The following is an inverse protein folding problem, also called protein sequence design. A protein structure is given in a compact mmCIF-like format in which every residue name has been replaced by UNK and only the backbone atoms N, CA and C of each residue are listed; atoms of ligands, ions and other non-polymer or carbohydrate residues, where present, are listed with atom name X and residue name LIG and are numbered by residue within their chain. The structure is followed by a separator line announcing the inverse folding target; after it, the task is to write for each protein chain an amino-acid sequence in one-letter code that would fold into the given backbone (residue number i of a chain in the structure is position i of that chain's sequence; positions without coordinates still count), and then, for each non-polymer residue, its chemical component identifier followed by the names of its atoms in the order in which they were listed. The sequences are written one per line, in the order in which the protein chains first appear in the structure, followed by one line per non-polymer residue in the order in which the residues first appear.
data_IF_790639550273
#
_entry.id   IF_790639550273
#
_cell.length_a   1.000
_cell.length_b   1.000
_cell.length_c   1.000
_cell.angle_alpha   90.00
_cell.angle_beta   90.00
_cell.angle_gamma   90.00
#
_symmetry.space_group_name_H-M   'P 1'
#
loop_
_entity.id
_entity.type
_entity.pdbx_description
1 polymer ?
#
# COMPACT_ATOMS: atom_id res chain seq x y z
N UNK A 1 -17.11 -7.17 40.70
CA UNK A 1 -16.81 -5.98 40.36
C UNK A 1 -17.05 -4.54 40.54
N UNK A 2 -18.46 -3.85 40.52
CA UNK A 2 -18.41 -2.02 40.91
C UNK A 2 -18.98 -2.29 42.32
N UNK A 3 -18.84 -3.66 43.32
CA UNK A 3 -18.77 -3.57 44.61
C UNK A 3 -17.40 -3.33 45.08
N UNK A 4 -16.52 -4.27 44.49
CA UNK A 4 -15.25 -4.39 45.02
C UNK A 4 -14.05 -3.26 45.12
N UNK A 5 -14.44 -2.77 43.73
CA UNK A 5 -13.73 -1.35 42.88
C UNK A 5 -14.49 -0.04 44.23
N UNK A 6 -15.45 -0.79 45.08
CA UNK A 6 -15.56 0.56 45.93
C UNK A 6 -15.17 0.54 46.90
N UNK A 7 -14.95 -0.49 47.23
CA UNK A 7 -14.53 -1.70 48.41
C UNK A 7 -13.48 -1.23 48.76
N UNK A 8 -12.56 -1.23 47.77
CA UNK A 8 -11.09 -0.77 47.48
C UNK A 8 -10.64 0.35 46.47
N UNK A 9 -11.65 1.25 46.74
CA UNK A 9 -11.94 2.82 45.87
C UNK A 9 -10.18 3.73 46.28
N UNK A 10 -9.98 3.41 47.33
CA UNK A 10 -8.63 3.87 47.79
C UNK A 10 -6.64 3.14 48.18
N UNK A 11 -7.56 1.83 47.14
CA UNK A 11 -6.34 0.73 47.07
C UNK A 11 -5.83 0.75 46.00
N UNK A 12 -4.35 1.41 45.81
CA UNK A 12 -4.09 1.18 44.51
C UNK A 12 -3.58 -0.20 44.05
N UNK A 13 -3.19 -0.75 44.76
CA UNK A 13 -3.04 -2.54 44.49
C UNK A 13 -4.23 -3.57 44.11
N UNK A 14 -4.85 -3.25 44.79
CA UNK A 14 -6.45 -3.93 44.35
C UNK A 14 -6.84 -3.33 43.43
N UNK A 15 -7.24 -1.82 42.86
CA UNK A 15 -7.73 -1.52 41.90
C UNK A 15 -6.92 -1.99 40.62
N UNK A 16 -5.32 -2.30 40.83
CA UNK A 16 -4.46 -2.51 39.84
C UNK A 16 -5.20 -3.99 39.50
N UNK A 17 -5.07 -4.77 40.38
CA UNK A 17 -5.07 -6.01 40.20
C UNK A 17 -6.59 -6.59 39.62
N UNK A 18 -7.98 -5.44 40.22
CA UNK A 18 -8.79 -5.72 39.60
C UNK A 18 -9.34 -5.34 38.08
N UNK A 19 -8.43 -4.31 37.88
CA UNK A 19 -8.11 -3.70 36.03
C UNK A 19 -7.14 -4.79 35.48
N UNK A 20 -6.19 -5.41 36.17
CA UNK A 20 -5.55 -6.87 35.42
C UNK A 20 -6.31 -7.98 34.88
N UNK A 21 -6.92 -8.26 36.47
CA UNK A 21 -7.75 -9.40 36.03
C UNK A 21 -9.23 -9.31 35.38
N UNK A 22 -9.97 -7.95 34.36
CA UNK A 22 -10.52 -8.17 33.77
C UNK A 22 -10.86 -6.51 33.53
N UNK A 23 -9.78 -6.21 32.59
CA UNK A 23 -10.12 -4.70 32.09
C UNK A 23 -11.22 -4.32 31.42
N UNK A 24 -11.84 -4.73 30.66
CA UNK A 24 -13.18 -3.94 30.19
C UNK A 24 -14.38 -4.10 31.47
N UNK A 25 -14.90 -5.13 31.96
CA UNK A 25 -15.63 -4.94 33.36
C UNK A 25 -14.85 -4.08 34.32
N UNK A 26 -13.83 -3.89 34.34
CA UNK A 26 -13.16 -2.53 35.63
C UNK A 26 -13.75 -1.31 34.78
N UNK A 27 -13.51 -1.20 33.60
CA UNK A 27 -13.28 0.33 33.27
C UNK A 27 -14.88 0.70 32.99
N UNK A 28 -16.06 0.29 32.44
CA UNK A 28 -17.23 0.09 32.61
C UNK A 28 -17.99 0.76 34.18
N UNK A 29 -17.48 -0.31 34.91
CA UNK A 29 -17.98 -0.12 36.40
C UNK A 29 -17.22 1.10 37.14
N UNK A 30 -15.91 1.33 36.73
CA UNK A 30 -15.09 2.59 37.40
C UNK A 30 -15.79 3.95 36.84
N UNK A 31 -15.99 3.91 35.40
CA UNK A 31 -16.74 4.86 34.52
C UNK A 31 -17.73 5.51 35.80
N UNK A 32 -18.70 4.26 35.52
CA UNK A 32 -20.53 4.74 36.39
C UNK A 32 -20.29 5.13 38.39
N UNK A 33 -19.18 4.85 38.37
CA UNK A 33 -18.96 4.84 40.06
C UNK A 33 -17.75 6.36 40.51
N UNK A 34 -16.97 7.13 39.31
CA UNK A 34 -15.99 7.60 39.28
C UNK A 34 -16.24 8.89 39.59
N UNK A 35 -17.59 9.66 39.38
CA UNK A 35 -17.86 10.96 39.90
C UNK A 35 -18.16 10.64 41.26
N UNK A 36 -18.78 9.93 41.45
CA UNK A 36 -19.15 10.13 43.16
C UNK A 36 -18.07 10.12 44.26
N UNK A 37 -16.41 9.61 43.50
CA UNK A 37 -15.66 10.00 44.49
C UNK A 37 -14.60 11.12 43.69
N UNK A 38 -13.69 11.29 44.89
CA UNK A 38 -12.68 12.90 44.65
C UNK A 38 -11.73 12.24 45.18
N UNK A 39 -10.67 11.45 44.95
CA UNK A 39 -9.62 11.32 45.44
C UNK A 39 -8.46 10.67 44.55
N UNK A 40 -7.63 11.04 44.89
CA UNK A 40 -6.13 11.84 43.76
C UNK A 40 -5.75 10.03 43.04
N UNK A 41 -6.29 8.87 43.71
CA UNK A 41 -5.78 7.53 43.11
C UNK A 41 -7.47 7.46 41.68
N UNK A 42 -8.50 8.16 42.52
CA UNK A 42 -9.75 7.84 41.48
C UNK A 42 -9.30 9.01 39.92
N UNK A 43 -8.78 10.10 40.71
CA UNK A 43 -8.03 10.55 39.31
C UNK A 43 -6.97 10.21 38.21
N UNK A 44 -6.18 9.41 39.81
CA UNK A 44 -5.00 8.53 38.37
C UNK A 44 -5.73 8.04 37.55
N UNK A 45 -6.60 7.17 37.96
CA UNK A 45 -7.40 6.38 37.42
C UNK A 45 -8.15 6.70 36.55
N UNK A 46 -9.01 8.20 36.42
CA UNK A 46 -9.53 8.68 35.23
C UNK A 46 -8.76 9.15 34.26
N UNK A 47 -7.96 9.45 34.70
CA UNK A 47 -6.81 10.10 33.31
C UNK A 47 -5.98 8.85 33.03
N UNK A 48 -5.42 8.04 33.23
CA UNK A 48 -5.17 6.44 32.96
C UNK A 48 -6.04 6.01 31.96
N UNK A 49 -7.41 5.80 32.68
CA UNK A 49 -8.31 5.51 31.23
C UNK A 49 -8.93 5.96 30.30
N UNK A 50 -8.82 7.76 30.64
CA UNK A 50 -8.64 8.51 29.68
C UNK A 50 -7.71 8.78 28.03
N UNK A 51 -6.35 7.52 28.80
CA UNK A 51 -5.38 7.68 27.87
C UNK A 51 -5.48 6.52 27.36
N UNK A 52 -6.34 5.33 27.68
CA UNK A 52 -6.35 4.01 27.23
C UNK A 52 -7.91 4.07 26.22
N UNK A 53 -8.55 5.16 26.67
CA UNK A 53 -9.55 5.09 25.31
C UNK A 53 -8.92 5.25 24.19
N UNK A 54 -8.80 4.42 23.35
CA UNK A 54 -7.58 4.17 22.17
C UNK A 54 -9.61 4.88 21.48
N UNK A 55 -9.46 6.12 20.55
CA UNK A 55 -9.96 6.27 19.74
C UNK A 55 -11.38 5.77 19.40
N UNK A 56 -12.02 6.22 20.06
CA UNK A 56 -13.39 5.46 20.30
C UNK A 56 -13.50 4.74 19.33
N UNK A 57 -13.63 3.38 19.11
CA UNK A 57 -14.33 2.61 17.78
C UNK A 57 -15.47 3.11 17.36
N UNK A 58 -15.41 3.80 16.51
CA UNK A 58 -16.76 4.56 15.77
C UNK A 58 -17.67 3.61 15.01
N UNK A 59 -18.42 3.05 16.06
CA UNK A 59 -19.06 1.87 15.93
C UNK A 59 -19.43 2.06 14.34
N UNK A 60 -19.81 0.89 13.62
CA UNK A 60 -20.49 0.26 12.81
C UNK A 60 -21.37 1.16 12.22
N UNK A 61 -21.33 2.38 11.06
CA UNK A 61 -22.06 3.06 10.48
C UNK A 61 -22.43 2.35 9.50
N UNK A 62 -23.58 2.00 9.56
CA UNK A 62 -24.28 1.11 8.86
C UNK A 62 -24.15 1.77 7.37
N UNK A 63 -24.06 3.30 7.19
CA UNK A 63 -23.56 3.89 6.17
C UNK A 63 -22.47 3.41 5.41
N UNK A 64 -21.88 3.48 6.12
CA UNK A 64 -20.11 3.10 5.37
C UNK A 64 -19.91 1.50 4.76
N UNK A 65 -21.06 0.66 6.02
CA UNK A 65 -20.98 -0.80 4.87
C UNK A 65 -21.95 -0.61 3.69
N UNK A 66 -22.91 -0.06 3.92
CA UNK A 66 -24.03 -0.19 2.57
C UNK A 66 -22.65 0.55 1.20
N UNK A 67 -22.11 1.79 1.69
CA UNK A 67 -21.27 2.28 0.71
C UNK A 67 -20.05 1.37 0.06
N UNK A 68 -19.77 0.57 1.04
CA UNK A 68 -18.39 -0.58 0.84
C UNK A 68 -19.37 -1.53 -0.34
N UNK A 69 -20.08 -2.25 -0.02
CA UNK A 69 -21.34 -2.71 -0.54
C UNK A 69 -21.91 -2.52 -1.76
N UNK A 70 -22.56 -1.23 -2.16
CA UNK A 70 -22.64 -0.71 -3.41
C UNK A 70 -21.43 -0.67 -4.01
N UNK A 71 -20.39 0.11 -3.75
CA UNK A 71 -19.15 0.47 -4.18
C UNK A 71 -18.70 -0.62 -5.02
N UNK A 72 -18.38 -2.00 -4.35
CA UNK A 72 -18.13 -3.42 -4.30
C UNK A 72 -18.97 -3.90 -5.52
N UNK A 73 -19.35 -3.84 -5.50
CA UNK A 73 -21.08 -4.42 -6.37
C UNK A 73 -20.81 -3.48 -7.51
N UNK A 74 -20.79 -2.23 -7.74
CA UNK A 74 -21.13 -1.43 -8.84
C UNK A 74 -19.26 -1.45 -9.80
N UNK A 75 -18.48 -1.45 -8.83
CA UNK A 75 -16.96 -1.83 -9.52
C UNK A 75 -16.99 -3.28 -10.06
N UNK A 76 -17.54 -4.47 -9.62
CA UNK A 76 -17.95 -5.81 -9.97
C UNK A 76 -18.27 -5.54 -11.51
N UNK A 77 -19.60 -5.15 -11.32
CA UNK A 77 -20.37 -5.18 -12.38
C UNK A 77 -20.30 -4.42 -13.90
N UNK A 78 -18.79 -3.65 -13.45
CA UNK A 78 -18.17 -2.56 -14.47
C UNK A 78 -17.21 -3.79 -15.29
N UNK A 79 -16.59 -4.18 -14.36
CA UNK A 79 -15.50 -5.53 -14.51
C UNK A 79 -16.24 -6.21 -15.61
N UNK A 80 -17.71 -6.72 -15.44
CA UNK A 80 -18.25 -7.46 -16.11
C UNK A 80 -19.07 -7.19 -17.45
N UNK A 81 -18.97 -5.90 -17.90
CA UNK A 81 -19.15 -5.26 -18.98
C UNK A 81 -19.00 -5.82 -19.90
N UNK A 82 -17.61 -6.24 -20.74
CA UNK A 82 -17.30 -7.06 -21.94
C UNK A 82 -18.52 -8.11 -21.77
N UNK A 83 -18.48 -8.68 -20.37
CA UNK A 83 -19.77 -10.19 -20.61
C UNK A 83 -20.86 -10.16 -21.12
N UNK A 84 -21.65 -8.53 -20.46
CA UNK A 84 -23.02 -8.06 -20.51
C UNK A 84 -23.03 -7.41 -22.14
N UNK A 85 -22.09 -6.82 -22.95
CA UNK A 85 -22.23 -6.45 -23.97
C UNK A 85 -20.94 -6.86 -24.92
N UNK A 86 -21.93 -7.96 -26.33
CA UNK A 86 -20.77 -8.54 -26.92
C UNK A 86 -19.73 -7.75 -27.98
N UNK A 87 -20.26 -6.77 -27.83
CA UNK A 87 -19.51 -5.61 -28.98
C UNK A 87 -18.27 -4.91 -28.27
N UNK A 88 -18.09 -5.25 -27.26
CA UNK A 88 -16.63 -4.86 -26.41
C UNK A 88 -15.77 -6.19 -26.60
N UNK A 89 -14.57 -5.98 -26.82
CA UNK A 89 -13.41 -6.50 -26.55
C UNK A 89 -12.85 -6.65 -25.92
N UNK A 90 -12.89 -8.36 -24.71
CA UNK A 90 -12.31 -8.00 -23.71
C UNK A 90 -11.14 -8.09 -23.50
N UNK A 91 -10.12 -8.45 -23.99
CA UNK A 91 -8.46 -8.02 -23.75
C UNK A 91 -8.35 -6.97 -24.48
N UNK A 92 -8.74 -5.58 -25.04
CA UNK A 92 -8.88 -4.52 -25.42
C UNK A 92 -9.74 -3.54 -23.63
N UNK A 93 -10.56 -3.92 -23.47
CA UNK A 93 -11.04 -3.20 -22.02
C UNK A 93 -10.44 -3.46 -21.42
N UNK A 94 -9.67 -5.01 -20.39
CA UNK A 94 -9.19 -5.66 -19.66
C UNK A 94 -8.02 -4.64 -19.54
N UNK A 95 -7.17 -4.48 -20.60
CA UNK A 95 -6.02 -3.74 -20.58
C UNK A 95 -6.24 -2.58 -19.95
N UNK A 96 -6.89 -1.71 -20.81
CA UNK A 96 -7.07 -0.51 -20.36
C UNK A 96 -7.63 0.18 -19.65
N UNK A 97 -9.23 -0.37 -19.36
CA UNK A 97 -10.53 0.11 -18.16
C UNK A 97 -10.05 -0.56 -16.58
N UNK A 98 -9.52 -1.82 -16.84
CA UNK A 98 -9.73 -2.44 -15.17
C UNK A 98 -8.70 -1.99 -14.27
N UNK A 99 -7.34 -1.64 -14.51
CA UNK A 99 -7.18 -0.65 -13.49
C UNK A 99 -7.76 1.13 -12.83
N UNK A 100 -8.49 1.35 -13.82
CA UNK A 100 -9.64 2.58 -13.79
C UNK A 100 -10.39 1.98 -12.95
N UNK A 101 -11.31 1.16 -12.92
CA UNK A 101 -12.24 0.53 -12.54
C UNK A 101 -12.44 0.11 -11.41
N UNK A 102 -11.11 -1.01 -10.81
CA UNK A 102 -10.75 -1.02 -9.48
C UNK A 102 -10.50 0.03 -8.72
N UNK A 103 -9.62 0.93 -9.61
CA UNK A 103 -8.87 1.93 -8.63
C UNK A 103 -10.13 2.90 -8.38
N UNK A 104 -10.78 3.55 -9.29
CA UNK A 104 -12.54 4.61 -8.92
C UNK A 104 -13.10 3.65 -7.33
N UNK A 105 -13.20 2.59 -7.33
CA UNK A 105 -13.81 2.16 -6.35
C UNK A 105 -13.60 2.53 -4.91
N UNK A 106 -11.93 2.04 -4.99
CA UNK A 106 -11.26 2.74 -4.10
C UNK A 106 -11.26 4.52 -3.56
N UNK A 107 -10.94 5.23 -4.66
CA UNK A 107 -11.13 6.47 -4.55
C UNK A 107 -12.60 6.97 -4.17
N UNK A 108 -13.89 5.83 -4.83
CA UNK A 108 -14.87 6.60 -4.85
C UNK A 108 -15.18 6.82 -3.26
N UNK A 109 -14.44 5.48 -2.36
CA UNK A 109 -14.92 5.03 -0.77
C UNK A 109 -14.17 5.88 -0.04
N UNK A 110 -12.97 6.30 -0.19
CA UNK A 110 -11.72 7.58 0.08
C UNK A 110 -12.93 8.89 0.13
N UNK A 111 -13.55 9.44 -0.93
CA UNK A 111 -14.15 10.56 -1.18
C UNK A 111 -15.37 10.75 -0.37
N UNK A 112 -16.02 9.52 0.24
CA UNK A 112 -17.33 9.10 0.84
C UNK A 112 -16.51 9.65 2.17
N UNK A 113 -15.26 9.16 2.45
CA UNK A 113 -14.48 9.16 4.11
C UNK A 113 -14.34 10.07 4.28
N UNK A 114 -13.55 11.38 3.41
CA UNK A 114 -13.09 12.31 3.78
C UNK A 114 -14.36 13.33 3.13
N UNK A 115 -15.43 13.08 2.85
CA UNK A 115 -16.45 14.65 2.43
C UNK A 115 -16.39 14.82 1.39
N UNK A 116 -15.30 14.39 0.32
CA UNK A 116 -15.06 15.22 -0.74
C UNK A 116 -15.77 14.86 -2.02
N UNK A 117 -17.42 14.56 -2.06
CA UNK A 117 -18.32 14.89 -3.11
C UNK A 117 -18.91 15.73 -3.44
N UNK A 118 -18.42 16.93 -2.22
CA UNK A 118 -18.58 18.47 -3.06
C UNK A 118 -17.69 19.42 -3.02
N UNK A 119 -17.88 20.47 -4.29
CA UNK A 119 -16.79 21.48 -4.53
C UNK A 119 -15.41 20.62 -5.17
N UNK A 120 -14.53 21.64 -5.28
CA UNK A 120 -13.68 21.69 -6.44
C UNK A 120 -12.90 20.11 -6.34
N UNK A 121 -12.63 19.13 -5.17
CA UNK A 121 -12.16 17.97 -5.64
C UNK A 121 -12.95 16.64 -6.46
N UNK A 122 -14.24 17.16 -6.47
CA UNK A 122 -14.79 16.57 -7.45
C UNK A 122 -14.96 16.44 -8.76
N UNK A 123 -14.83 18.47 -8.93
CA UNK A 123 -14.83 18.60 -10.47
C UNK A 123 -13.44 18.04 -10.87
N UNK A 124 -12.01 18.15 -10.33
CA UNK A 124 -11.08 18.33 -10.63
C UNK A 124 -10.73 16.70 -10.79
N UNK A 125 -11.33 15.67 -10.05
CA UNK A 125 -10.99 14.20 -10.43
C UNK A 125 -11.78 13.67 -11.34
N UNK A 126 -12.94 13.86 -11.50
CA UNK A 126 -13.99 13.87 -12.88
C UNK A 126 -13.23 14.18 -13.95
N UNK A 127 -12.73 15.25 -13.67
CA UNK A 127 -12.01 15.91 -14.65
C UNK A 127 -10.55 14.98 -15.73
N UNK A 128 -10.21 14.67 -14.48
CA UNK A 128 -8.75 13.68 -14.53
C UNK A 128 -9.12 12.32 -15.21
N UNK A 129 -10.20 11.77 -14.26
CA UNK A 129 -10.79 10.40 -14.31
C UNK A 129 -11.10 10.57 -16.31
N UNK A 130 -12.31 11.38 -16.36
CA UNK A 130 -12.57 11.21 -17.85
C UNK A 130 -11.69 11.81 -18.96
N UNK A 131 -10.62 12.82 -19.01
CA UNK A 131 -9.31 13.01 -19.47
C UNK A 131 -8.69 11.71 -19.76
N UNK A 132 -8.25 10.84 -18.56
CA UNK A 132 -7.35 9.24 -19.04
C UNK A 132 -8.64 8.62 -19.03
N UNK A 133 -9.47 8.32 -19.30
CA UNK A 133 -10.35 7.42 -20.01
C UNK A 133 -10.34 7.35 -20.70
N UNK A 134 -10.70 8.37 -21.65
CA UNK A 134 -10.84 9.19 -23.10
C UNK A 134 -9.34 8.90 -23.54
N UNK A 135 -8.27 9.20 -23.24
CA UNK A 135 -6.73 9.45 -23.39
C UNK A 135 -6.60 7.49 -24.06
N UNK A 136 -6.77 6.87 -22.57
CA UNK A 136 -6.72 5.87 -23.13
C UNK A 136 -7.38 4.56 -24.31
N UNK A 137 -8.43 5.04 -24.19
CA UNK A 137 -9.44 4.55 -25.17
C UNK A 137 -9.21 4.70 -26.50
N UNK A 138 -8.66 6.08 -26.82
CA UNK A 138 -8.42 6.73 -27.99
C UNK A 138 -6.77 6.37 -28.57
N UNK A 139 -6.26 5.95 -27.95
CA UNK A 139 -4.82 4.79 -28.32
C UNK A 139 -5.18 4.17 -29.37
N UNK A 140 -4.47 4.09 -30.37
CA UNK A 140 -4.29 3.03 -31.17
C UNK A 140 -4.34 1.69 -30.37
N UNK A 141 -5.17 0.67 -31.50
CA UNK A 141 -4.86 -0.55 -30.50
C UNK A 141 -3.74 -1.76 -30.95
N UNK A 142 -2.55 -0.94 -31.64
CA UNK A 142 -1.66 -1.52 -31.68
C UNK A 142 -0.31 -2.10 -30.66
N UNK A 143 0.28 -3.59 -31.46
CA UNK A 143 0.85 -3.92 -30.05
C UNK A 143 2.52 -3.16 -30.38
N UNK A 144 2.42 -1.98 -29.94
CA UNK A 144 3.37 -0.57 -29.76
C UNK A 144 3.92 -1.23 -28.36
N UNK A 145 5.09 -0.71 -28.25
CA UNK A 145 5.54 -1.04 -27.06
C UNK A 145 5.61 0.39 -26.10
N UNK A 146 5.78 1.46 -26.43
CA UNK A 146 4.73 3.00 -26.26
C UNK A 146 3.56 2.61 -25.50
N UNK A 147 2.49 2.09 -26.16
CA UNK A 147 1.45 2.10 -25.93
C UNK A 147 1.22 1.31 -24.93
N UNK A 148 1.97 -0.13 -25.09
CA UNK A 148 1.38 -1.12 -23.48
C UNK A 148 2.14 -0.37 -22.55
N UNK A 149 3.24 0.50 -22.64
CA UNK A 149 3.60 1.00 -21.73
C UNK A 149 3.13 2.01 -20.71
N UNK A 150 2.34 2.64 -21.76
CA UNK A 150 1.26 4.09 -21.37
C UNK A 150 0.06 2.88 -19.87
N UNK A 151 0.06 1.77 -20.49
CA UNK A 151 -1.59 1.04 -19.82
C UNK A 151 -0.58 0.27 -18.31
N UNK A 152 0.62 -0.05 -18.67
CA UNK A 152 1.71 -0.43 -17.15
C UNK A 152 1.51 0.62 -16.52
N UNK A 153 1.62 1.59 -16.85
CA UNK A 153 1.85 3.27 -15.86
C UNK A 153 0.47 3.18 -15.57
N UNK A 154 -0.57 3.07 -15.84
CA UNK A 154 -1.88 4.19 -15.36
C UNK A 154 -2.60 3.13 -14.43
N UNK A 155 -1.83 1.99 -13.28
CA UNK A 155 -2.51 1.54 -12.03
C UNK A 155 -1.63 2.44 -11.10
N UNK A 156 -0.02 2.73 -11.52
CA UNK A 156 0.83 3.92 -10.88
C UNK A 156 0.22 5.37 -10.55
N UNK A 157 -0.21 5.86 -11.68
CA UNK A 157 -1.01 7.25 -11.88
C UNK A 157 -2.53 7.05 -10.81
N UNK A 158 -2.90 6.36 -11.12
CA UNK A 158 -4.22 6.07 -10.25
C UNK A 158 -4.32 5.35 -8.41
N UNK A 159 -3.03 5.45 -8.64
CA UNK A 159 -2.38 4.99 -7.10
C UNK A 159 -1.78 6.45 -6.77
N UNK A 160 -1.43 7.23 -7.53
CA UNK A 160 -0.95 8.82 -7.07
C UNK A 160 -2.41 9.52 -6.69
N UNK A 161 -3.34 9.25 -7.72
CA UNK A 161 -4.45 10.05 -7.68
C UNK A 161 -5.66 9.32 -6.10
N UNK A 162 -5.76 8.12 -6.12
CA UNK A 162 -5.51 7.63 -4.90
C UNK A 162 -4.96 8.48 -3.28
N UNK A 163 -3.68 8.69 -3.70
CA UNK A 163 -3.27 9.48 -2.51
C UNK A 163 -3.66 10.40 -2.34
N UNK A 164 -3.45 11.46 -3.42
CA UNK A 164 -4.08 12.81 -3.64
C UNK A 164 -5.88 13.04 -2.96
N UNK A 165 -6.26 11.66 -3.57
CA UNK A 165 -8.11 11.82 -2.39
C UNK A 165 -7.59 11.69 -0.98
N UNK A 166 -6.64 10.52 -0.62
CA UNK A 166 -6.36 9.75 0.80
C UNK A 166 -6.30 11.35 1.74
N UNK A 167 -5.04 11.92 0.99
CA UNK A 167 -4.15 13.27 1.89
C UNK A 167 -5.85 14.59 1.62
N UNK A 168 -6.72 14.37 0.93
CA UNK A 168 -7.90 15.39 1.26
C UNK A 168 -7.46 16.47 0.22
N UNK A 169 -6.89 16.34 -0.71
CA UNK A 169 -6.14 17.42 -2.10
C UNK A 169 -4.95 18.68 -1.10
N UNK A 170 -4.91 17.72 0.45
CA UNK A 170 -4.15 19.08 0.83
C UNK A 170 -2.52 18.21 0.63
N UNK A 171 -1.68 17.79 -0.61
CA UNK A 171 -0.59 17.84 -0.79
C UNK A 171 0.58 18.40 -0.70
N UNK A 172 0.27 19.74 -0.05
CA UNK A 172 1.57 20.22 0.91
C UNK A 172 1.99 19.53 1.68
N UNK A 173 1.11 18.52 2.70
CA UNK A 173 1.28 18.13 3.87
C UNK A 173 1.79 16.70 3.82
N UNK A 174 2.85 17.25 4.63
CA UNK A 174 3.93 15.62 3.98
C UNK A 174 3.70 14.81 5.27
N UNK A 175 3.10 14.86 6.36
CA UNK A 175 2.78 13.78 7.49
C UNK A 175 1.52 12.94 6.84
N UNK A 176 0.51 13.76 6.33
CA UNK A 176 -0.61 12.95 5.48
C UNK A 176 -0.07 11.86 4.53
N UNK A 177 0.68 12.27 3.82
CA UNK A 177 1.35 11.52 2.76
C UNK A 177 2.15 10.20 3.36
N UNK A 178 3.14 10.72 4.41
CA UNK A 178 3.46 9.52 5.41
C UNK A 178 2.48 8.58 5.60
N UNK A 179 1.28 9.02 6.28
CA UNK A 179 0.19 7.99 6.58
C UNK A 179 0.13 7.10 5.06
N UNK A 180 -0.17 7.99 4.26
CA UNK A 180 -1.17 7.09 3.46
C UNK A 180 0.11 6.31 2.32
N UNK A 181 1.44 6.67 2.64
CA UNK A 181 2.81 5.24 2.62
C UNK A 181 2.08 4.54 3.47
N UNK A 182 2.20 4.47 4.78
CA UNK A 182 2.26 3.14 5.34
C UNK A 182 1.03 2.39 5.15
N UNK A 183 -0.39 3.25 4.85
CA UNK A 183 -2.06 2.75 5.14
C UNK A 183 -1.50 1.60 3.73
N UNK A 184 -1.08 1.99 2.62
CA UNK A 184 -0.87 1.13 1.39
C UNK A 184 -0.17 -0.11 2.21
N UNK A 185 0.99 -0.19 2.64
CA UNK A 185 1.50 -1.31 3.40
C UNK A 185 0.47 -2.17 3.99
N UNK A 186 -0.67 -1.64 4.91
CA UNK A 186 -1.73 -2.37 5.46
C UNK A 186 -2.82 -2.75 4.25
N UNK A 187 -3.46 -1.99 3.56
CA UNK A 187 -3.87 -1.98 2.21
C UNK A 187 -3.13 -3.12 1.42
N UNK A 188 -2.55 -3.26 0.97
CA UNK A 188 -1.83 -4.21 0.41
C UNK A 188 -1.63 -6.12 1.00
N UNK A 189 -1.55 -5.53 2.39
CA UNK A 189 -1.60 -6.87 3.41
C UNK A 189 -2.89 -7.68 3.75
N UNK A 190 -3.78 -6.77 3.89
CA UNK A 190 -5.26 -7.11 4.21
C UNK A 190 -5.81 -7.39 3.24
N UNK A 191 -5.67 -7.29 2.01
CA UNK A 191 -6.40 -7.20 0.70
C UNK A 191 -5.52 -8.76 0.69
N UNK A 192 -4.58 -8.94 0.52
CA UNK A 192 -3.75 -10.50 0.19
C UNK A 192 -4.71 -11.34 1.26
N UNK A 193 -4.92 -11.30 3.10
CA UNK A 193 -5.47 -12.03 3.29
C UNK A 193 -6.73 -12.11 3.40
N UNK A 194 -7.62 -11.50 2.49
CA UNK A 194 -8.95 -11.26 2.40
C UNK A 194 -8.78 -12.49 1.22
N UNK A 195 -7.53 -11.98 -0.14
CA UNK A 195 -8.04 -12.92 -1.07
C UNK A 195 -7.53 -13.93 -1.08
N UNK A 196 -6.69 -14.78 -0.10
CA UNK A 196 -6.20 -15.79 0.33
C UNK A 196 -7.30 -16.63 0.94
N UNK A 197 -7.75 -15.98 2.07
CA UNK A 197 -9.17 -16.74 2.71
C UNK A 197 -10.26 -16.64 1.65
N UNK A 198 -10.63 -16.27 0.49
CA UNK A 198 -12.14 -16.12 -0.62
C UNK A 198 -10.92 -17.07 -1.31
N UNK A 199 -9.91 -17.22 -1.84
CA UNK A 199 -9.09 -18.69 -2.88
C UNK A 199 -9.38 -19.83 -1.79
N UNK A 200 -9.05 -19.95 -0.90
CA UNK A 200 -9.18 -21.40 -0.09
C UNK A 200 -10.72 -21.02 -0.16
N UNK A 201 -11.52 -20.55 0.19
CA UNK A 201 -13.04 -20.92 -0.13
C UNK A 201 -13.37 -21.44 -1.25
N UNK A 202 -13.20 -21.01 -2.29
CA UNK A 202 -13.26 -20.79 -3.53
C UNK A 202 -13.26 -22.28 -3.63
N UNK A 203 -12.05 -22.73 -3.50
CA UNK A 203 -11.70 -23.75 -3.88
C UNK A 203 -12.00 -25.12 -2.97
N UNK A 204 -12.41 -24.93 -1.38
CA UNK A 204 -13.52 -25.83 -1.21
C UNK A 204 -14.88 -25.56 -1.32
N UNK A 205 -15.44 -24.79 -1.50
CA UNK A 205 -16.61 -24.60 -2.35
C UNK A 205 -17.03 -25.23 -3.77
N UNK A 206 -15.90 -25.17 -4.55
CA UNK A 206 -15.92 -25.83 -5.85
C UNK A 206 -15.82 -27.24 -5.93
N UNK A 207 -14.98 -28.24 -4.88
CA UNK A 207 -14.87 -29.34 -4.32
C UNK A 207 -15.85 -29.72 -3.79
N UNK A 208 -16.70 -28.96 -2.78
CA UNK A 208 -17.84 -29.81 -2.22
C UNK A 208 -18.77 -30.15 -3.07
N UNK A 209 -19.22 -28.48 -4.10
CA UNK A 209 -19.99 -29.04 -5.42
C UNK A 209 -19.84 -30.28 -6.53
N UNK A 210 -18.93 -30.13 -6.64
CA UNK A 210 -17.85 -31.36 -7.51
C UNK A 210 -18.04 -33.33 -6.67
N UNK A 211 -18.02 -33.20 -5.66
CA UNK A 211 -17.85 -34.53 -4.83
C UNK A 211 -19.53 -34.57 -5.22
N UNK A 212 -20.79 -33.95 -4.90
CA UNK A 212 -22.13 -34.00 -5.11
C UNK A 212 -22.22 -34.15 -7.09
N UNK A 213 -21.49 -34.25 -7.38
CA UNK A 213 -21.64 -34.26 -9.36
C UNK A 213 -22.48 -32.82 -9.40
N UNK A 214 -22.12 -31.96 -9.04
CA UNK A 214 -22.51 -30.38 -9.48
C UNK A 214 -21.22 -29.68 -9.97
N UNK A 215 -21.46 -29.29 -11.22
CA UNK A 215 -19.84 -28.75 -11.75
C UNK A 215 -20.10 -26.78 -11.98
N UNK A 216 -19.90 -26.47 -10.33
CA UNK A 216 -20.22 -24.82 -10.24
C UNK A 216 -18.93 -23.97 -10.79
N UNK A 217 -18.02 -24.65 -11.26
CA UNK A 217 -16.35 -23.98 -11.54
C UNK A 217 -16.69 -22.60 -12.39
N UNK A 218 -17.27 -23.11 -13.33
CA UNK A 218 -17.30 -22.07 -14.23
C UNK A 218 -17.83 -20.53 -13.76
N UNK A 219 -19.24 -20.55 -13.25
CA UNK A 219 -19.98 -19.96 -12.77
C UNK A 219 -18.97 -19.22 -11.64
N UNK A 220 -19.26 -20.17 -10.49
CA UNK A 220 -18.01 -19.50 -8.89
C UNK A 220 -17.00 -18.68 -9.64
N UNK A 221 -16.13 -18.90 -10.51
CA UNK A 221 -15.03 -18.23 -11.16
C UNK A 221 -15.59 -16.87 -12.06
N UNK A 222 -15.87 -16.70 -12.30
CA UNK A 222 -17.08 -16.02 -13.42
C UNK A 222 -17.61 -14.94 -12.63
N UNK A 223 -18.36 -15.60 -11.87
CA UNK A 223 -19.38 -14.31 -10.78
C UNK A 223 -18.71 -14.22 -9.95
N UNK A 224 -18.70 -15.61 -8.99
CA UNK A 224 -18.23 -14.93 -7.17
C UNK A 224 -16.67 -14.46 -6.83
N UNK A 225 -15.96 -15.21 -7.46
CA UNK A 225 -14.77 -14.93 -7.43
C UNK A 225 -14.28 -13.20 -8.24
N UNK A 226 -14.40 -13.58 -9.73
CA UNK A 226 -14.17 -11.99 -9.94
C UNK A 226 -15.07 -11.10 -8.56
N UNK A 227 -16.44 -11.13 -8.43
CA UNK A 227 -16.69 -9.72 -7.56
C UNK A 227 -15.73 -9.66 -6.22
N UNK A 228 -15.77 -10.95 -5.60
CA UNK A 228 -14.65 -10.95 -4.53
C UNK A 228 -13.61 -10.23 -4.50
N UNK A 229 -12.79 -10.59 -5.85
CA UNK A 229 -11.40 -9.88 -5.90
C UNK A 229 -11.11 -8.30 -6.16
N UNK A 230 -12.66 -7.73 -7.04
CA UNK A 230 -12.60 -6.65 -7.29
C UNK A 230 -12.86 -5.82 -5.46
N UNK A 231 -13.70 -6.51 -4.81
CA UNK A 231 -14.23 -6.12 -3.81
C UNK A 231 -13.60 -5.97 -2.49
N UNK A 232 -12.11 -7.26 -2.32
CA UNK A 232 -11.18 -7.42 -1.93
C UNK A 232 -10.59 -6.19 -1.02
N UNK A 233 -9.79 -5.11 -2.12
CA UNK A 233 -9.32 -3.72 -1.63
C UNK A 233 -9.78 -3.09 -1.14
N UNK A 234 -11.42 -3.35 -1.52
CA UNK A 234 -12.34 -1.92 -0.98
C UNK A 234 -13.04 -1.90 0.99
N UNK A 235 -13.02 -3.70 0.74
CA UNK A 235 -13.04 -3.87 1.87
C UNK A 235 -12.21 -3.98 2.80
N UNK A 236 -11.16 -3.99 2.33
CA UNK A 236 -9.63 -3.84 3.20
C UNK A 236 -8.89 -2.48 3.73
N UNK A 237 -9.64 -1.55 3.10
CA UNK A 237 -9.25 -0.15 3.50
C UNK A 237 -10.94 0.42 4.10
N UNK A 238 -11.55 -0.37 4.42
CA UNK A 238 -13.01 -0.52 5.49
C UNK A 238 -12.59 -1.08 6.88
N UNK A 239 -11.89 -2.24 6.84
CA UNK A 239 -11.53 -2.86 7.95
C UNK A 239 -10.26 -2.32 8.76
N UNK A 240 -9.22 -1.66 7.56
CA UNK A 240 -8.09 -1.40 7.85
C UNK A 240 -8.63 0.25 9.07
N UNK A 241 -9.50 1.35 8.70
CA UNK A 241 -10.35 1.68 9.49
C UNK A 241 -11.24 1.53 10.45
N UNK A 242 -11.54 0.25 10.82
CA UNK A 242 -12.30 -0.12 11.93
C UNK A 242 -11.63 -0.23 12.97
N UNK A 243 -10.40 -0.98 12.57
CA UNK A 243 -9.00 -2.14 13.52
C UNK A 243 -8.03 -1.27 12.94
N UNK A 244 -7.55 0.15 13.53
CA UNK A 244 -6.66 0.26 13.19
C UNK A 244 -5.48 0.19 14.11
N UNK A 245 -5.85 -0.53 15.27
CA UNK A 245 -4.73 -1.21 16.10
C UNK A 245 -4.30 -2.22 15.70
N UNK A 246 -5.23 -2.89 15.09
CA UNK A 246 -4.56 -4.82 14.32
C UNK A 246 -3.43 -4.87 13.39
N UNK A 247 -4.45 -3.61 12.28
CA UNK A 247 -3.65 -3.45 10.77
C UNK A 247 -2.09 -2.83 10.79
N UNK A 248 -2.12 -1.68 11.66
CA UNK A 248 -0.46 -0.56 12.01
C UNK A 248 0.45 -1.24 12.18
N UNK A 249 0.06 -2.73 12.31
CA UNK A 249 1.90 -3.00 13.12
C UNK A 249 2.36 -4.18 11.92
N UNK A 250 1.00 -4.72 11.20
CA UNK A 250 1.32 -6.05 10.32
C UNK A 250 2.51 -5.49 8.90
N UNK A 251 2.59 -4.44 8.30
CA UNK A 251 3.73 -4.09 7.27
C UNK A 251 4.82 -4.26 8.13
N UNK A 252 4.86 -3.27 8.94
CA UNK A 252 6.20 -2.79 9.43
C UNK A 252 7.29 -4.31 10.10
N UNK A 253 6.27 -4.51 10.92
CA UNK A 253 6.62 -6.30 11.14
C UNK A 253 7.32 -7.44 10.44
N UNK A 254 6.47 -7.65 9.35
CA UNK A 254 6.71 -8.42 8.08
C UNK A 254 8.32 -7.61 7.40
N UNK A 255 8.45 -6.16 7.13
CA UNK A 255 9.44 -5.67 6.53
C UNK A 255 10.69 -5.94 7.89
N UNK A 256 10.27 -6.03 9.17
CA UNK A 256 11.63 -5.97 9.69
C UNK A 256 11.69 -8.09 9.56
N UNK A 257 11.41 -8.74 9.36
CA UNK A 257 11.31 -10.25 9.51
C UNK A 257 12.22 -10.15 7.96
N UNK A 258 11.59 -10.28 6.78
CA UNK A 258 12.30 -9.75 5.56
C UNK A 258 13.57 -9.14 5.18
N UNK A 259 13.91 -7.41 6.02
CA UNK A 259 14.90 -6.69 5.80
C UNK A 259 16.28 -7.57 5.82
N UNK A 260 16.30 -8.45 6.78
CA UNK A 260 17.57 -9.27 6.76
C UNK A 260 17.66 -10.16 6.50
N UNK A 261 16.61 -11.13 5.82
CA UNK A 261 16.82 -12.43 5.10
C UNK A 261 17.11 -11.49 3.48
N UNK A 262 16.27 -10.17 2.80
CA UNK A 262 16.70 -9.77 1.51
C UNK A 262 18.04 -9.70 1.66
N UNK A 263 18.85 -8.64 2.47
CA UNK A 263 20.18 -8.15 2.72
C UNK A 263 21.04 -9.62 2.57
N UNK A 264 21.03 -10.51 3.00
CA UNK A 264 21.87 -11.90 3.04
C UNK A 264 21.49 -12.24 1.42
N UNK A 265 20.38 -12.44 0.88
CA UNK A 265 19.93 -12.63 -0.46
C UNK A 265 20.91 -11.84 -1.45
N UNK A 266 20.32 -10.39 -1.17
CA UNK A 266 21.28 -9.80 -1.95
C UNK A 266 22.72 -9.77 -2.36
N UNK A 267 23.34 -10.08 -0.64
CA UNK A 267 24.53 -10.05 -0.63
C UNK A 267 25.35 -10.93 -1.46
N UNK A 268 24.80 -12.69 -1.12
CA UNK A 268 24.99 -14.05 -1.91
C UNK A 268 24.76 -14.12 -3.20
N UNK A 269 23.77 -13.00 -3.87
CA UNK A 269 23.37 -12.98 -5.03
C UNK A 269 25.01 -12.42 -5.53
N UNK A 270 25.02 -11.29 -5.48
CA UNK A 270 26.01 -10.06 -5.72
C UNK A 270 27.51 -11.00 -6.25
N UNK A 271 27.29 -11.68 -4.63
CA UNK A 271 28.80 -12.51 -4.57
C UNK A 271 29.17 -13.66 -5.60
N UNK A 272 27.54 -14.21 -5.88
CA UNK A 272 27.57 -15.27 -6.97
C UNK A 272 27.75 -14.47 -8.13
N UNK A 273 27.00 -13.40 -8.41
CA UNK A 273 27.26 -12.90 -9.91
C UNK A 273 29.00 -12.74 -10.36
N UNK A 274 29.74 -12.42 -9.35
CA UNK A 274 31.62 -12.47 -10.08
C UNK A 274 31.81 -13.45 -10.34
N UNK A 275 31.27 -14.92 -9.92
CA UNK A 275 31.44 -16.02 -10.18
C UNK A 275 31.10 -16.67 -11.57
N UNK A 276 29.58 -16.04 -11.99
CA UNK A 276 28.86 -16.20 -12.99
C UNK A 276 30.08 -15.91 -14.11
N UNK A 277 29.11 -16.97 -15.20
CA UNK A 277 30.11 -16.69 -16.62
C UNK A 277 29.01 -15.81 -17.65
N UNK A 278 27.78 -15.60 -17.15
CA UNK A 278 26.50 -15.15 -17.60
C UNK A 278 27.03 -13.54 -17.57
N UNK A 279 26.54 -13.10 -18.71
CA UNK A 279 27.05 -11.95 -18.85
C UNK A 279 25.77 -10.65 -18.58
N UNK A 280 25.77 -10.14 -17.17
CA UNK A 280 24.31 -9.51 -16.96
C UNK A 280 24.32 -8.17 -17.70
N UNK A 281 24.96 -8.20 -18.37
CA UNK A 281 25.06 -7.00 -19.71
C UNK A 281 23.92 -6.85 -20.64
N UNK A 282 24.09 -8.67 -21.05
CA UNK A 282 23.37 -9.05 -22.21
C UNK A 282 21.90 -10.10 -22.11
N UNK A 283 22.15 -9.98 -20.84
CA UNK A 283 20.57 -10.86 -19.80
C UNK A 283 19.96 -10.25 -19.68
N UNK A 284 18.35 -9.67 -20.48
CA UNK A 284 17.00 -9.08 -20.15
C UNK A 284 16.59 -9.62 -19.06
N UNK A 285 16.45 -10.75 -18.91
CA UNK A 285 15.14 -11.44 -17.82
C UNK A 285 16.11 -11.07 -16.41
N UNK A 286 17.22 -11.44 -16.49
CA UNK A 286 18.12 -10.62 -15.06
C UNK A 286 17.86 -9.32 -15.02
N UNK A 287 17.82 -8.10 -15.91
CA UNK A 287 17.88 -6.79 -15.62
C UNK A 287 16.30 -6.88 -14.90
N UNK A 288 15.13 -7.40 -15.47
CA UNK A 288 13.34 -7.27 -14.95
C UNK A 288 14.12 -7.93 -13.57
N UNK A 289 14.19 -8.94 -13.19
CA UNK A 289 14.13 -9.18 -11.82
C UNK A 289 15.11 -8.27 -11.01
N UNK A 290 16.18 -7.82 -11.57
CA UNK A 290 17.01 -6.86 -10.57
C UNK A 290 15.49 -5.66 -10.25
N UNK A 291 15.03 -4.99 -11.50
CA UNK A 291 14.43 -4.16 -10.91
C UNK A 291 12.88 -4.09 -10.33
N UNK A 292 12.60 -5.53 -9.94
CA UNK A 292 11.42 -5.29 -9.58
C UNK A 292 11.88 -5.59 -8.08
N UNK A 293 13.52 -6.13 -8.14
CA UNK A 293 14.05 -6.35 -6.80
C UNK A 293 14.39 -5.39 -5.89
N UNK A 294 14.87 -4.29 -6.77
CA UNK A 294 14.81 -2.80 -6.37
C UNK A 294 13.36 -1.97 -5.92
N UNK A 295 12.53 -2.37 -6.53
CA UNK A 295 11.04 -1.93 -5.53
C UNK A 295 10.61 -2.48 -4.49
N UNK A 296 11.08 -3.87 -4.50
CA UNK A 296 10.44 -4.94 -3.25
C UNK A 296 11.58 -4.55 -1.93
N UNK A 297 12.90 -3.83 -1.81
CA UNK A 297 13.62 -3.76 -1.31
C UNK A 297 13.24 -2.05 -0.89
N UNK A 298 12.97 -1.54 -1.94
CA UNK A 298 12.71 -0.11 -1.52
C UNK A 298 11.20 0.01 -0.61
N UNK A 299 10.08 -1.00 -0.79
CA UNK A 299 8.91 -1.12 0.09
C UNK A 299 9.23 -1.62 1.42
N UNK A 300 10.40 -2.45 1.64
CA UNK A 300 11.15 -3.20 2.95
C UNK A 300 11.64 -1.91 3.36
N UNK A 301 12.47 -1.02 2.83
CA UNK A 301 13.25 0.33 3.52
C UNK A 301 12.06 1.05 4.41
N UNK A 302 10.85 1.55 3.36
CA UNK A 302 10.31 2.68 3.62
C UNK A 302 9.40 1.80 5.12
N UNK A 303 8.83 0.89 5.19
CA UNK A 303 7.84 0.23 5.96
C UNK A 303 8.72 -0.58 6.96
N UNK A 304 10.15 -0.57 7.10
CA UNK A 304 10.60 -1.12 8.09
C UNK A 304 10.74 0.33 9.03
N UNK A 305 11.10 1.33 8.57
CA UNK A 305 11.15 2.31 9.00
C UNK A 305 10.41 3.16 10.22
N UNK A 306 9.05 2.51 10.08
CA UNK A 306 7.93 2.82 10.52
C UNK A 306 7.66 2.46 12.06
N UNK A 307 8.89 1.51 12.40
CA UNK A 307 8.55 0.57 13.23
C UNK A 307 9.94 0.23 14.25
N UNK A 308 10.80 1.26 13.97
CA UNK A 308 12.35 1.58 14.28
C UNK A 308 12.22 1.97 15.90
N UNK A 309 12.24 1.68 17.05
CA UNK A 309 12.24 2.36 18.27
C UNK A 309 13.35 2.98 18.60
N UNK A 310 12.19 4.41 18.48
CA UNK A 310 13.22 5.65 18.78
C UNK A 310 14.16 6.07 19.87
N UNK A 311 13.65 5.35 20.61
CA UNK A 311 14.52 5.39 22.24
C UNK A 311 15.92 4.89 22.15
N UNK A 312 16.04 3.48 21.13
CA UNK A 312 17.89 3.02 21.39
C UNK A 312 18.62 4.17 20.49
N UNK A 313 19.98 4.39 21.27
CA UNK A 313 21.17 5.20 20.28
C UNK A 313 21.53 4.07 19.36
N UNK A 314 21.79 3.01 19.52
CA UNK A 314 22.22 1.82 18.43
C UNK A 314 21.24 0.58 18.42
N UNK A 315 20.42 1.03 16.42
CA UNK A 315 19.39 0.03 16.57
C UNK A 315 19.64 -0.70 15.62
N UNK A 316 20.50 -2.01 15.73
CA UNK A 316 21.00 -3.28 14.69
C UNK A 316 20.00 -2.97 13.26
N UNK A 317 18.57 -2.77 13.54
CA UNK A 317 17.44 -2.53 12.48
C UNK A 317 17.92 -1.37 11.42
N UNK A 318 18.33 -0.63 12.26
CA UNK A 318 18.89 0.63 11.17
C UNK A 318 20.03 0.27 10.60
N UNK A 319 20.81 -0.77 11.27
CA UNK A 319 22.26 -0.98 10.17
C UNK A 319 21.77 -1.89 9.52
N UNK A 320 21.03 -2.37 9.76
CA UNK A 320 20.55 -3.56 8.51
C UNK A 320 19.94 -2.55 7.21
N UNK A 321 19.40 -2.28 7.44
CA UNK A 321 18.46 -0.77 6.78
C UNK A 321 19.54 -0.13 5.57
N UNK A 322 20.73 0.43 6.19
CA UNK A 322 21.98 0.88 5.66
C UNK A 322 22.58 -0.18 4.83
N UNK A 323 23.05 -0.95 5.18
CA UNK A 323 23.36 -2.59 4.55
C UNK A 323 22.55 -2.58 3.15
N UNK A 324 21.04 -2.95 3.77
CA UNK A 324 20.17 -2.94 2.67
C UNK A 324 20.44 -1.77 1.39
N UNK A 325 20.18 -0.77 1.89
CA UNK A 325 19.96 0.48 1.21
C UNK A 325 21.29 0.13 0.17
N UNK A 326 22.57 0.13 0.64
CA UNK A 326 23.80 0.43 -0.04
C UNK A 326 23.95 -0.95 -1.24
N UNK A 327 23.16 -2.50 -0.61
CA UNK A 327 23.48 -3.19 -1.94
C UNK A 327 22.60 -2.74 -2.95
N UNK A 328 21.57 -2.33 -3.12
CA UNK A 328 20.35 -1.97 -3.53
C UNK A 328 20.80 -0.35 -4.49
N UNK A 329 21.55 0.21 -3.97
CA UNK A 329 22.84 0.86 -4.86
C UNK A 329 23.50 0.69 -5.73
N UNK A 330 24.54 -0.65 -5.07
CA UNK A 330 25.42 -1.46 -5.95
C UNK A 330 24.57 -2.14 -7.07
N UNK A 331 23.50 -3.14 -6.96
CA UNK A 331 22.96 -3.49 -7.67
C UNK A 331 22.35 -2.30 -8.74
N UNK A 332 21.52 -1.33 -8.10
CA UNK A 332 21.25 -0.10 -9.36
C UNK A 332 22.03 -0.02 -10.02
N UNK A 333 23.40 0.19 -9.13
CA UNK A 333 24.70 0.67 -10.73
C UNK A 333 25.08 -0.17 -11.28
N UNK A 334 24.53 -1.61 -10.92
CA UNK A 334 25.42 -2.30 -12.41
C UNK A 334 24.08 -2.10 -13.34
N UNK A 335 22.53 -2.77 -13.08
CA UNK A 335 21.72 -2.43 -13.80
C UNK A 335 21.67 -1.07 -14.46
N UNK A 336 21.96 -0.04 -13.90
CA UNK A 336 22.03 1.51 -14.88
C UNK A 336 23.55 1.04 -15.86
N UNK A 337 24.58 0.89 -15.40
CA UNK A 337 25.81 0.28 -16.71
C UNK A 337 24.86 -0.69 -18.04
N UNK A 338 24.31 -1.36 -17.32
CA UNK A 338 23.72 -2.63 -18.60
C UNK A 338 23.00 -2.07 -19.46
N UNK A 339 21.82 -0.69 -18.57
CA UNK A 339 20.89 0.10 -19.53
C UNK A 339 21.52 0.61 -20.57
N UNK A 340 22.36 1.66 -20.02
CA UNK A 340 22.72 2.65 -20.99
C UNK A 340 23.95 2.23 -22.15
N UNK A 341 24.67 1.12 -21.35
CA UNK A 341 25.76 0.05 -22.95
C UNK A 341 24.18 0.14 -24.00
N UNK A 342 22.85 -0.56 -23.76
CA UNK A 342 22.23 -0.97 -24.73
C UNK A 342 20.86 0.52 -25.21
N UNK A 343 21.19 1.46 -24.14
CA UNK A 343 20.63 2.68 -24.82
C UNK A 343 21.47 3.34 -25.65
N UNK A 344 22.88 2.96 -25.95
CA UNK A 344 23.88 3.93 -27.08
C UNK A 344 23.61 3.01 -28.58
N UNK A 345 23.09 1.91 -28.24
CA UNK A 345 22.75 0.87 -29.49
C UNK A 345 21.57 1.44 -29.88
N UNK A 346 20.59 1.97 -29.38
CA UNK A 346 19.36 2.74 -29.96
C UNK A 346 18.43 3.16 -28.88
N UNK A 347 17.57 4.32 -28.89
CA UNK A 347 16.76 4.26 -27.95
C UNK A 347 15.46 3.54 -28.26
N UNK A 348 14.42 3.14 -27.72
CA UNK A 348 13.43 2.58 -27.54
C UNK A 348 12.59 2.86 -26.44
N UNK A 349 11.35 2.97 -26.20
CA UNK A 349 10.26 3.40 -25.47
C UNK A 349 10.64 2.28 -23.74
N UNK A 350 10.76 1.29 -23.86
CA UNK A 350 10.91 0.51 -23.38
C UNK A 350 12.13 0.77 -22.73
N UNK A 351 13.40 1.20 -23.15
CA UNK A 351 14.98 1.44 -22.55
C UNK A 351 14.95 2.69 -22.09
N UNK A 352 14.33 4.05 -22.56
CA UNK A 352 14.20 5.10 -21.93
C UNK A 352 13.29 5.38 -20.23
N UNK A 353 12.34 4.49 -20.53
CA UNK A 353 11.38 4.36 -19.31
C UNK A 353 11.81 3.68 -18.47
N UNK A 354 12.69 2.47 -18.33
CA UNK A 354 13.71 1.43 -17.16
C UNK A 354 14.77 2.34 -17.31
N UNK A 355 15.62 3.32 -17.84
CA UNK A 355 16.73 4.20 -17.73
C UNK A 355 15.96 5.27 -16.59
N UNK A 356 15.50 5.68 -16.99
CA UNK A 356 14.95 6.93 -16.22
C UNK A 356 13.99 6.43 -15.03
N UNK A 357 13.47 5.21 -14.78
CA UNK A 357 12.97 5.16 -13.57
C UNK A 357 13.81 4.40 -13.15
N UNK A 358 15.09 3.71 -13.36
CA UNK A 358 16.14 3.57 -12.83
C UNK A 358 17.25 4.45 -11.64
N UNK A 359 17.64 5.68 -12.65
CA UNK A 359 17.91 7.10 -12.48
C UNK A 359 17.03 7.43 -10.95
N UNK A 360 15.88 7.79 -11.28
CA UNK A 360 14.89 8.03 -10.38
C UNK A 360 15.11 6.89 -8.99
N UNK A 361 14.89 5.95 -9.17
CA UNK A 361 14.96 4.81 -8.30
C UNK A 361 16.44 5.31 -7.50
N UNK A 362 17.98 5.10 -8.33
CA UNK A 362 19.18 5.42 -7.65
C UNK A 362 19.23 6.79 -6.67
N UNK A 363 18.36 7.68 -7.50
CA UNK A 363 18.64 9.22 -6.67
C UNK A 363 17.68 8.67 -4.65
N UNK A 364 16.69 8.45 -5.39
CA UNK A 364 15.98 7.92 -4.20
C UNK A 364 16.47 7.48 -3.42
N UNK A 365 17.60 6.23 -3.44
CA UNK A 365 18.13 5.31 -2.41
C UNK A 365 18.84 6.04 -1.64
N UNK A 366 20.38 7.33 -2.91
CA UNK A 366 20.94 7.52 -2.40
C UNK A 366 20.72 8.38 -0.92
N UNK A 367 18.93 9.24 -1.50
CA UNK A 367 18.52 10.13 0.18
C UNK A 367 18.58 9.23 1.02
N UNK A 368 17.76 8.45 0.93
CA UNK A 368 17.24 7.44 1.84
C UNK A 368 18.41 6.74 2.90
N UNK A 369 19.70 6.38 2.00
CA UNK A 369 20.58 6.09 2.62
C UNK A 369 21.45 6.92 3.38
N UNK A 370 21.69 8.51 2.59
CA UNK A 370 22.06 9.25 3.19
C UNK A 370 21.28 9.52 4.67
N UNK A 371 19.68 10.11 4.89
CA UNK A 371 19.29 9.74 6.12
C UNK A 371 19.30 8.68 7.03
N UNK A 372 19.23 7.65 6.63
CA UNK A 372 19.49 6.39 8.11
C UNK A 372 20.47 6.72 8.01
N UNK A 373 21.51 7.21 7.63
CA UNK A 373 23.36 7.05 8.26
C UNK A 373 23.37 8.23 8.96
N UNK A 374 22.72 9.32 8.85
CA UNK A 374 22.32 10.07 9.75
C UNK A 374 21.85 10.03 10.73
N UNK A 375 20.93 9.22 10.67
CA UNK A 375 20.40 9.03 12.01
C UNK A 375 20.58 8.08 12.83
N UNK A 376 21.51 7.29 11.91
CA UNK A 376 22.48 6.36 12.65
C UNK A 376 23.34 6.78 13.60
N UNK A 377 24.34 8.08 12.94
CA UNK A 377 24.91 8.45 14.07
C UNK A 377 25.01 9.66 14.53
N UNK A 378 24.01 10.29 13.90
CA UNK A 378 23.86 11.93 14.74
C UNK A 378 22.34 11.69 15.52
N UNK A 379 21.61 10.36 15.68
CA UNK A 379 20.51 10.33 16.57
C UNK A 379 19.51 10.96 16.16
N UNK A 380 19.64 11.40 14.92
CA UNK A 380 18.27 12.62 13.98
C UNK A 380 16.98 11.27 14.05
N UNK A 381 15.72 12.42 13.86
CA UNK A 381 14.58 11.21 14.01
C UNK A 381 14.78 10.93 12.84
N UNK A 382 13.77 9.24 12.98
CA UNK A 382 14.16 8.53 11.10
C UNK A 382 12.82 9.17 10.60
N UNK A 383 12.11 10.39 11.12
CA UNK A 383 11.07 11.09 10.56
C UNK A 383 11.89 11.75 9.21
N UNK A 384 12.75 12.00 9.28
CA UNK A 384 13.54 12.85 8.00
C UNK A 384 13.61 11.67 7.09
N UNK A 385 13.65 9.90 7.22
CA UNK A 385 13.57 9.72 5.73
C UNK A 385 12.35 8.97 5.00
N UNK A 386 10.97 8.70 6.18
CA UNK A 386 10.12 8.77 5.72
C UNK A 386 9.36 10.00 4.99
N UNK A 387 9.94 11.41 5.62
CA UNK A 387 9.87 12.67 4.90
C UNK A 387 10.29 12.95 3.48
N UNK A 388 11.61 11.80 3.21
CA UNK A 388 12.57 12.14 1.86
C UNK A 388 11.54 11.18 0.92
N UNK A 389 10.92 10.47 1.29
CA UNK A 389 10.14 9.23 0.40
C UNK A 389 8.79 9.88 0.44
N UNK A 390 8.12 10.72 1.06
CA UNK A 390 6.48 11.19 0.83
C UNK A 390 7.00 12.44 -0.26
N UNK A 391 8.18 13.08 -0.11
CA UNK A 391 8.63 13.98 -0.99
C UNK A 391 8.73 13.34 -2.43
N UNK A 392 9.52 12.75 -2.90
CA UNK A 392 9.91 11.50 -3.92
C UNK A 392 8.73 11.16 -4.51
N UNK A 393 7.58 10.73 -3.38
CA UNK A 393 6.31 10.12 -4.68
C UNK A 393 5.77 11.43 -5.45
N UNK A 394 6.07 12.65 -5.64
CA UNK A 394 5.46 13.77 -6.57
C UNK A 394 6.61 13.62 -7.91
N UNK A 395 8.08 13.14 -7.51
CA UNK A 395 9.22 12.88 -8.66
C UNK A 395 8.61 11.75 -9.10
N UNK A 396 7.94 10.23 -8.80
CA UNK A 396 7.36 9.34 -9.49
C UNK A 396 5.47 9.59 -10.08
N UNK A 397 5.08 10.52 -9.28
CA UNK A 397 3.72 11.41 -10.46
C UNK A 397 4.18 11.90 -11.61
N UNK A 398 4.90 12.51 -11.40
CA UNK A 398 5.23 13.86 -12.73
C UNK A 398 5.57 12.75 -14.00
N UNK A 399 6.66 11.87 -13.33
CA UNK A 399 6.96 10.71 -14.24
C UNK A 399 6.04 9.69 -14.86
N UNK A 400 5.17 9.32 -13.84
CA UNK A 400 3.95 8.34 -14.81
C UNK A 400 2.85 9.52 -15.64
N UNK A 401 3.08 10.71 -15.42
CA UNK A 401 2.50 11.54 -16.27
C UNK A 401 2.67 11.47 -17.28
N UNK A 402 4.30 12.02 -17.71
CA UNK A 402 5.09 11.59 -18.76
C UNK A 402 5.03 10.76 -19.41
N UNK A 403 5.19 9.26 -18.58
CA UNK A 403 5.20 8.09 -19.58
C UNK A 403 3.63 7.27 -20.34
N UNK A 404 2.51 7.80 -19.20
CA UNK A 404 1.75 8.18 -20.01
C UNK A 404 0.91 8.54 -21.17
N UNK A 405 1.38 10.46 -20.84
CA UNK A 405 0.94 11.09 -21.54
C UNK A 405 1.81 11.33 -23.13
N UNK A 406 3.45 12.03 -22.79
CA UNK A 406 3.96 12.05 -23.86
C UNK A 406 4.66 11.13 -24.47
N UNK A 407 5.27 10.20 -23.32
CA UNK A 407 5.99 8.62 -24.18
C UNK A 407 5.46 8.34 -25.30
N UNK A 408 4.36 7.83 -25.49
CA UNK A 408 3.39 7.32 -26.53
C UNK A 408 3.72 8.56 -28.35
N UNK A 409 3.89 9.17 -28.02
CA UNK A 409 3.74 10.55 -29.24
C UNK A 409 5.29 10.93 -29.49
N UNK A 410 6.01 10.70 -28.55
CA UNK A 410 7.52 10.88 -28.97
C UNK A 410 8.17 10.06 -29.29
N UNK A 411 7.56 8.73 -29.38
CA UNK A 411 7.90 7.54 -29.91
C UNK A 411 6.78 6.97 -31.63
N UNK A 412 6.41 8.02 -31.83
CA UNK A 412 5.17 7.86 -32.64
C UNK A 412 3.92 6.37 -32.71
N UNK A 413 3.80 6.35 -32.05
CA UNK A 413 2.72 5.09 -30.98
C UNK A 413 3.42 4.06 -32.07
N UNK A 414 4.93 3.88 -32.00
CA UNK A 414 5.36 2.73 -31.88
C UNK A 414 5.91 2.28 -30.46
#
# INVERSE_FOLDING_TARGET
MKQEIIDNINNPENLEKLYRNNKQAFIKSFEEISDDYNSDLVRFWKIRLASEKEPAFKGFLKSDLLVVISLSLITGLLVKLPEIFSQIQSEFFYTRDLAIIVFNGLILYTFWQNRLFKGKPLLIYSSIIVLLTLFVNFLPNTQSDSVMLSMIHVPLFLWCLFGLSFVSFDYKNIQRRIEFIRFNGELIIMTGLILIAGGLLTVITIQLFSVIKMNIENFYLHYIAVFGSVAAPIVSSYLIKLYPNLTNRIAPVIARVFSPLVLITLAVYLVSLIFSKNKILEDRDLLILLNIMLLAVMAIIVFSVSELDKSKEKNINVLILILLAALAIVVNSIALIAIISRVTMGLTPNRTVVLISNILIFINLILITKNLFESYIKNEPLDSVESTVAKYLNIYFYWTIIVIFVLPFVFGLK
#
